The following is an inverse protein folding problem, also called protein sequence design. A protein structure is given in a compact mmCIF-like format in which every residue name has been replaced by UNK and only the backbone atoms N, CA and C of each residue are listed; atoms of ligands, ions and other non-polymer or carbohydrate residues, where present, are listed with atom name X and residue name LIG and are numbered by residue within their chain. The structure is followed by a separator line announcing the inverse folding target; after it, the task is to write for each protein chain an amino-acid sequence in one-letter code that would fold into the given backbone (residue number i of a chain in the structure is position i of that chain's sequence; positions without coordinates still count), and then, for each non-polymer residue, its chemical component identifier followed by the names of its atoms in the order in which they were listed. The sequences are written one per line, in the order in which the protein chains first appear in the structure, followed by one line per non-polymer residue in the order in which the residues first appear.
data_IF_078426252793
#
_entry.id   IF_078426252793
#
_cell.length_a   1.000
_cell.length_b   1.000
_cell.length_c   1.000
_cell.angle_alpha   90.00
_cell.angle_beta   90.00
_cell.angle_gamma   90.00
#
_symmetry.space_group_name_H-M   'P 1'
#
loop_
_entity.id
_entity.type
_entity.pdbx_description
1 polymer ?
#
# COMPACT_ATOMS: atom_id res chain seq x y z
N UNK A 1 -12.56 2.18 -25.45
CA UNK A 1 -11.30 2.64 -25.41
C UNK A 1 -11.43 3.74 -25.07
N UNK A 2 -10.99 3.85 -23.30
CA UNK A 2 -10.94 5.42 -22.82
C UNK A 2 -9.36 4.89 -22.93
N UNK A 3 -8.59 6.31 -23.45
CA UNK A 3 -7.07 5.93 -23.40
C UNK A 3 -6.69 7.24 -22.13
N UNK A 4 -5.87 6.37 -21.43
CA UNK A 4 -5.57 7.19 -19.83
C UNK A 4 -4.48 8.14 -20.38
N UNK A 5 -5.07 9.53 -20.31
CA UNK A 5 -4.17 10.52 -20.64
C UNK A 5 -3.89 11.67 -19.24
N UNK A 6 -4.86 11.22 -18.61
CA UNK A 6 -4.41 12.53 -17.76
C UNK A 6 -5.38 12.25 -16.22
N UNK A 7 -4.73 13.37 -15.40
CA UNK A 7 -5.07 12.85 -13.68
C UNK A 7 -6.13 12.77 -13.61
N UNK A 8 -7.11 13.29 -14.11
CA UNK A 8 -8.57 13.92 -14.07
C UNK A 8 -9.15 12.18 -14.76
N UNK A 9 -8.58 11.39 -15.63
CA UNK A 9 -8.90 9.99 -16.10
C UNK A 9 -8.93 8.56 -15.07
N UNK A 10 -7.60 9.61 -14.23
CA UNK A 10 -7.44 8.82 -12.98
C UNK A 10 -8.58 8.54 -12.00
N UNK A 11 -8.54 9.67 -11.62
CA UNK A 11 -9.22 10.07 -11.05
C UNK A 11 -10.98 9.98 -11.03
N UNK A 12 -11.23 9.83 -11.86
CA UNK A 12 -12.43 9.50 -12.37
C UNK A 12 -12.81 7.91 -12.67
N UNK A 13 -11.87 7.16 -12.85
CA UNK A 13 -11.75 5.57 -13.07
C UNK A 13 -11.74 5.49 -11.26
N UNK A 14 -11.07 6.02 -10.17
CA UNK A 14 -11.24 6.23 -8.96
C UNK A 14 -12.72 6.21 -8.31
N UNK A 15 -13.13 7.35 -8.65
CA UNK A 15 -14.51 7.62 -8.50
C UNK A 15 -15.48 6.59 -8.64
N UNK A 16 -15.35 6.07 -10.19
CA UNK A 16 -16.43 4.83 -10.66
C UNK A 16 -16.41 4.16 -10.33
N UNK A 17 -14.76 3.21 -9.60
CA UNK A 17 -14.46 2.25 -8.72
C UNK A 17 -15.41 2.31 -7.08
N UNK A 18 -14.94 3.48 -6.94
CA UNK A 18 -15.49 3.48 -4.94
C UNK A 18 -17.03 3.48 -5.51
N UNK A 19 -17.88 4.51 -6.35
CA UNK A 19 -19.43 4.46 -6.47
C UNK A 19 -19.95 3.18 -7.10
N UNK A 20 -18.93 2.34 -7.45
CA UNK A 20 -19.53 1.11 -8.28
C UNK A 20 -19.52 0.03 -7.29
N UNK A 21 -18.53 0.15 -6.41
CA UNK A 21 -17.96 -1.10 -5.65
C UNK A 21 -18.52 -0.88 -4.06
N UNK A 22 -19.56 0.52 -3.71
CA UNK A 22 -19.74 0.71 -2.63
C UNK A 22 -18.40 0.56 -1.32
N UNK A 23 -17.95 0.95 -1.89
CA UNK A 23 -16.41 0.78 -0.85
C UNK A 23 -16.34 1.91 -0.08
N UNK A 24 -16.61 1.78 0.96
CA UNK A 24 -16.20 2.69 2.20
C UNK A 24 -15.00 2.52 2.58
N UNK A 25 -14.42 3.22 2.11
CA UNK A 25 -12.81 3.35 1.99
C UNK A 25 -12.43 4.08 3.38
N UNK A 26 -12.99 4.97 4.18
CA UNK A 26 -12.97 5.06 5.87
C UNK A 26 -12.87 3.75 6.48
N UNK A 27 -13.71 2.60 6.59
CA UNK A 27 -13.80 1.68 7.24
C UNK A 27 -12.59 0.71 6.99
N UNK A 28 -11.91 0.94 5.59
CA UNK A 28 -11.29 -0.19 4.85
C UNK A 28 -9.74 0.44 5.19
N UNK A 29 -9.74 2.27 5.62
CA UNK A 29 -8.41 2.42 5.59
C UNK A 29 -8.33 1.96 7.58
N UNK A 30 -9.42 2.30 8.31
CA UNK A 30 -9.12 1.89 9.74
C UNK A 30 -8.41 0.24 9.88
N UNK A 31 -9.63 -0.80 9.10
CA UNK A 31 -9.22 -2.38 8.82
C UNK A 31 -7.70 -2.39 8.48
N UNK A 32 -7.24 -1.78 7.69
CA UNK A 32 -6.09 -2.01 6.98
C UNK A 32 -4.86 -1.35 8.04
N UNK A 33 -5.07 -0.36 9.41
CA UNK A 33 -4.18 -0.04 10.16
C UNK A 33 -4.31 -1.37 11.44
N UNK A 34 -5.39 -1.59 11.41
CA UNK A 34 -5.96 -3.15 12.07
C UNK A 34 -5.16 -3.87 12.13
N UNK A 35 -4.76 -4.71 10.89
CA UNK A 35 -3.95 -5.45 9.54
C UNK A 35 -2.79 -5.16 10.23
N UNK A 36 -1.95 -3.92 10.25
CA UNK A 36 -0.77 -3.56 10.29
C UNK A 36 -0.72 -4.14 11.75
N UNK A 37 -1.00 -3.66 12.06
CA UNK A 37 -0.85 -4.27 13.71
C UNK A 37 -1.18 -5.55 13.99
N UNK A 38 -1.73 -6.05 13.99
CA UNK A 38 -1.89 -7.63 13.75
C UNK A 38 -0.31 -8.21 13.07
N UNK A 39 0.19 -7.70 11.89
CA UNK A 39 1.38 -8.31 11.69
C UNK A 39 2.36 -7.57 12.56
N UNK A 40 2.24 -6.51 13.30
CA UNK A 40 3.05 -6.39 14.39
C UNK A 40 3.26 -7.22 15.62
N UNK A 41 1.77 -7.65 15.80
CA UNK A 41 1.79 -8.87 17.31
C UNK A 41 2.35 -10.01 16.40
N UNK A 42 2.64 -10.35 15.44
CA UNK A 42 2.63 -11.57 15.11
C UNK A 42 4.10 -11.94 15.21
N UNK A 43 4.75 -10.72 14.73
CA UNK A 43 6.36 -10.80 15.03
C UNK A 43 6.45 -10.22 16.34
N UNK A 44 6.27 -9.49 17.25
CA UNK A 44 6.24 -9.62 18.59
C UNK A 44 6.19 -10.54 19.12
N UNK A 45 5.60 -11.50 19.16
CA UNK A 45 5.44 -13.16 19.28
C UNK A 45 6.04 -14.12 19.15
N UNK A 46 6.29 -13.85 17.50
CA UNK A 46 8.00 -14.51 17.71
C UNK A 46 9.09 -14.90 18.03
N UNK A 47 9.53 -12.92 17.99
CA UNK A 47 10.47 -13.13 19.02
C UNK A 47 10.31 -12.94 20.58
N UNK A 48 9.22 -13.07 21.43
CA UNK A 48 8.94 -13.25 22.45
C UNK A 48 9.42 -15.01 22.60
N UNK A 49 8.71 -15.99 21.60
CA UNK A 49 8.75 -16.73 21.66
C UNK A 49 10.09 -17.41 21.65
N UNK A 50 10.93 -16.92 20.82
CA UNK A 50 12.27 -17.16 20.75
C UNK A 50 13.26 -16.53 21.50
N UNK A 51 12.90 -15.73 22.49
CA UNK A 51 13.56 -14.74 23.50
C UNK A 51 13.53 -15.71 24.78
N UNK A 52 12.30 -16.24 25.41
CA UNK A 52 11.80 -16.95 26.76
C UNK A 52 11.87 -18.55 25.81
N UNK A 53 11.97 -19.15 25.21
CA UNK A 53 12.04 -20.40 24.89
C UNK A 53 10.61 -21.13 25.54
N UNK A 54 9.63 -20.68 25.18
CA UNK A 54 8.40 -21.05 25.60
C UNK A 54 7.09 -21.32 24.20
N UNK A 55 7.24 -22.66 24.10
CA UNK A 55 6.13 -22.40 22.84
C UNK A 55 4.87 -22.01 23.21
N UNK A 56 4.21 -21.82 24.01
CA UNK A 56 3.31 -21.21 24.27
C UNK A 56 2.67 -20.14 23.42
N UNK A 57 3.23 -19.71 22.86
CA UNK A 57 3.54 -18.12 22.37
C UNK A 57 3.25 -18.51 20.76
N UNK A 58 3.61 -19.80 20.29
CA UNK A 58 3.21 -19.98 18.86
C UNK A 58 1.49 -20.14 18.88
N UNK A 59 0.88 -20.74 19.84
CA UNK A 59 -0.57 -20.59 19.18
C UNK A 59 -1.20 -19.45 19.73
N UNK A 60 -0.81 -18.43 20.28
CA UNK A 60 -1.38 -17.35 20.05
C UNK A 60 -0.92 -16.57 19.02
N UNK A 61 0.00 -17.11 18.35
CA UNK A 61 0.90 -16.47 16.80
C UNK A 61 -0.42 -16.96 15.86
N UNK A 62 -0.63 -18.02 15.72
CA UNK A 62 -1.18 -19.24 15.10
C UNK A 62 -2.77 -17.71 14.96
N UNK A 63 -3.15 -17.77 16.52
CA UNK A 63 -4.86 -17.49 16.46
C UNK A 63 -4.65 -15.79 15.94
N UNK A 64 -3.72 -14.82 16.18
CA UNK A 64 -3.72 -13.74 15.63
C UNK A 64 -3.22 -13.41 14.17
N UNK A 65 -2.38 -14.70 13.46
CA UNK A 65 -2.26 -14.76 11.92
C UNK A 65 -3.77 -15.35 11.76
N UNK A 66 -4.47 -15.76 11.96
CA UNK A 66 -5.86 -16.17 11.67
C UNK A 66 -6.74 -15.17 11.44
N UNK A 67 -6.93 -14.11 12.34
CA UNK A 67 -7.75 -12.80 12.35
C UNK A 67 -6.84 -11.91 11.40
N UNK A 68 -5.63 -11.86 11.40
CA UNK A 68 -5.60 -11.18 10.02
C UNK A 68 -5.58 -11.62 8.90
N UNK A 69 -5.71 -12.73 8.69
CA UNK A 69 -5.87 -13.22 7.05
C UNK A 69 -7.20 -13.27 7.17
N UNK A 70 -8.42 -13.73 7.92
CA UNK A 70 -9.86 -12.85 7.99
C UNK A 70 -9.88 -12.04 7.46
N UNK A 71 -9.53 -10.97 8.28
CA UNK A 71 -9.66 -9.29 7.90
C UNK A 71 -8.71 -8.64 7.11
N UNK A 72 -7.75 -9.07 6.25
CA UNK A 72 -7.08 -8.92 4.57
C UNK A 72 -8.58 -9.60 4.00
N UNK A 73 -8.75 -10.49 4.04
CA UNK A 73 -9.94 -10.92 2.91
C UNK A 73 -10.87 -9.89 2.90
N UNK A 74 -11.44 -9.29 3.73
CA UNK A 74 -12.51 -8.00 3.39
C UNK A 74 -12.12 -6.94 2.39
N UNK A 75 -10.65 -6.85 2.87
CA UNK A 75 -9.92 -5.62 1.98
C UNK A 75 -9.82 -6.34 0.47
N UNK A 76 -8.98 -7.29 0.52
CA UNK A 76 -8.68 -7.91 -0.94
C UNK A 76 -9.34 -9.04 -1.15
N UNK A 77 -10.31 -8.47 -2.19
CA UNK A 77 -11.58 -9.63 -3.10
C UNK A 77 -10.53 -10.39 -3.74
N UNK A 78 -9.35 -10.34 -4.71
CA UNK A 78 -8.54 -11.07 -5.76
C UNK A 78 -7.24 -12.13 -4.64
N UNK A 79 -7.62 -13.13 -3.45
CA UNK A 79 -6.89 -13.96 -2.31
C UNK A 79 -6.26 -14.75 -3.30
N UNK A 80 -6.01 -15.27 -4.40
CA UNK A 80 -5.66 -16.14 -5.14
C UNK A 80 -4.37 -16.15 -5.93
N UNK A 81 -3.38 -14.79 -5.49
CA UNK A 81 -2.18 -14.73 -6.25
C UNK A 81 -1.42 -13.35 -5.85
N UNK A 82 -0.16 -13.14 -6.40
CA UNK A 82 0.66 -12.20 -5.89
C UNK A 82 0.33 -11.02 -5.30
N UNK A 83 -0.58 -10.16 -5.26
CA UNK A 83 -1.53 -9.44 -4.57
C UNK A 83 -1.69 -9.53 -3.25
N UNK A 84 -2.37 -11.01 -2.83
CA UNK A 84 -2.54 -11.21 -1.78
C UNK A 84 -1.03 -11.21 -0.95
N UNK A 85 0.05 -11.35 -1.04
CA UNK A 85 1.46 -11.62 -0.61
C UNK A 85 1.98 -10.10 -0.58
N UNK A 86 1.61 -9.35 -2.13
CA UNK A 86 2.33 -7.99 -1.87
C UNK A 86 1.36 -7.15 -1.67
N UNK A 87 0.13 -6.96 -1.20
CA UNK A 87 -0.81 -6.38 -0.17
C UNK A 87 -0.16 -6.43 1.51
N UNK A 88 0.16 -7.33 1.84
CA UNK A 88 0.91 -7.92 2.84
C UNK A 88 2.30 -6.95 3.38
N UNK A 89 3.02 -7.50 2.47
CA UNK A 89 4.29 -6.49 2.58
C UNK A 89 4.20 -5.15 2.43
N UNK A 90 3.49 -4.84 1.78
CA UNK A 90 3.35 -2.92 1.38
C UNK A 90 2.73 -2.87 3.05
N UNK A 91 1.82 -3.09 3.61
CA UNK A 91 1.21 -2.72 4.97
C UNK A 91 2.32 -2.69 5.90
N UNK A 92 2.84 -4.03 5.94
CA UNK A 92 4.26 -4.18 7.12
C UNK A 92 4.86 -3.05 6.71
N UNK A 93 5.75 -2.89 5.58
CA UNK A 93 6.74 -1.98 5.45
C UNK A 93 6.75 -0.64 5.76
N UNK A 94 5.13 -0.30 5.12
CA UNK A 94 4.81 0.59 5.31
C UNK A 94 5.06 1.51 6.37
N UNK A 95 4.42 0.36 7.74
CA UNK A 95 4.08 0.47 9.48
C UNK A 95 5.55 0.77 9.80
N UNK A 96 6.66 -0.25 9.25
CA UNK A 96 7.88 -0.34 9.73
C UNK A 96 8.77 0.88 9.31
N UNK A 97 8.54 1.44 8.37
CA UNK A 97 9.22 2.59 7.96
C UNK A 97 8.90 4.16 8.53
N UNK A 98 7.42 3.92 9.26
CA UNK A 98 6.79 4.71 9.31
C UNK A 98 7.47 4.97 11.25
N UNK A 99 7.46 3.98 11.79
CA UNK A 99 8.08 3.94 13.37
C UNK A 99 9.77 3.97 12.90
N UNK A 100 10.48 3.65 11.83
CA UNK A 100 11.82 4.40 11.92
C UNK A 100 11.68 5.95 12.10
N UNK A 101 11.01 6.37 11.11
CA UNK A 101 10.49 8.27 10.70
C UNK A 101 10.50 8.41 12.24
N UNK A 102 9.75 7.54 13.17
CA UNK A 102 9.16 8.37 14.33
C UNK A 102 10.58 8.49 15.22
N UNK A 103 10.95 7.11 14.97
CA UNK A 103 12.35 7.21 16.09
C UNK A 103 13.64 8.71 15.54
N UNK A 104 13.64 8.72 14.52
CA UNK A 104 14.25 9.60 13.75
C UNK A 104 14.00 11.28 13.93
N UNK A 105 12.47 11.15 14.00
CA UNK A 105 11.77 12.67 14.84
C UNK A 105 12.11 12.63 16.00
N UNK A 106 12.40 11.61 17.17
CA UNK A 106 12.47 11.69 17.95
C UNK A 106 14.14 11.73 18.74
N UNK A 107 14.99 11.98 17.42
CA UNK A 107 16.47 12.30 17.54
C UNK A 107 16.43 13.90 17.09
N UNK A 108 15.35 14.59 16.60
CA UNK A 108 15.45 15.92 16.21
C UNK A 108 15.93 15.43 15.06
N UNK A 109 16.02 15.09 14.06
CA UNK A 109 16.28 14.55 12.58
C UNK A 109 15.29 14.61 11.62
N UNK A 110 14.90 16.10 11.91
CA UNK A 110 13.17 16.12 10.92
C UNK A 110 13.56 15.97 9.51
N UNK A 111 14.60 16.02 8.69
CA UNK A 111 14.97 16.18 7.42
C UNK A 111 14.24 14.69 6.86
N UNK A 112 15.42 13.63 7.62
CA UNK A 112 15.43 11.88 7.44
C UNK A 112 13.81 11.72 7.86
N UNK A 113 13.33 12.15 8.90
CA UNK A 113 11.92 11.71 9.54
C UNK A 113 10.74 12.15 8.35
N UNK A 114 11.00 13.05 7.40
CA UNK A 114 10.25 13.68 6.69
C UNK A 114 10.22 12.58 5.33
N UNK A 115 11.59 12.36 5.11
CA UNK A 115 12.24 11.59 3.63
C UNK A 115 10.96 9.89 4.42
N UNK A 116 11.06 9.75 5.31
CA UNK A 116 10.79 8.09 5.80
C UNK A 116 9.34 8.20 5.91
N UNK A 117 8.88 9.14 6.10
CA UNK A 117 7.61 9.47 6.38
C UNK A 117 6.72 9.18 4.85
N UNK A 118 7.51 10.04 3.59
CA UNK A 118 7.22 10.43 2.43
C UNK A 118 7.15 8.79 1.58
N UNK A 119 8.07 8.05 2.19
CA UNK A 119 8.11 6.63 1.69
C UNK A 119 7.19 5.54 2.41
N UNK A 120 6.93 5.34 3.18
CA UNK A 120 5.93 4.81 4.28
C UNK A 120 4.81 5.31 3.61
N UNK A 121 4.60 6.65 3.08
CA UNK A 121 3.30 7.22 2.88
C UNK A 121 3.11 6.36 1.28
N UNK A 122 3.90 6.66 0.45
CA UNK A 122 4.26 5.92 -0.94
C UNK A 122 3.64 4.40 -0.87
N UNK A 123 4.39 3.56 0.11
CA UNK A 123 3.64 2.16 0.19
C UNK A 123 2.54 2.24 0.50
N UNK A 124 1.68 2.56 1.23
CA UNK A 124 0.58 2.42 1.69
C UNK A 124 -0.07 3.08 0.72
N UNK A 125 0.23 3.90 -0.04
CA UNK A 125 -0.68 4.45 -1.42
C UNK A 125 -0.79 3.59 -2.39
N UNK A 126 0.47 2.60 -2.77
CA UNK A 126 0.88 1.47 -3.70
C UNK A 126 -0.73 0.16 -3.14
N UNK A 127 -0.17 -0.21 -1.67
CA UNK A 127 -1.26 -0.85 -1.12
C UNK A 127 -2.75 -0.29 -1.88
N UNK A 128 -3.17 0.59 -1.91
CA UNK A 128 -4.61 1.27 -2.21
C UNK A 128 -5.00 1.34 -3.51
N UNK A 129 -3.72 1.62 -3.98
CA UNK A 129 -3.90 1.35 -5.85
C UNK A 129 -4.03 -0.02 -6.18
N UNK A 130 -3.20 -1.14 -5.44
CA UNK A 130 -3.45 -2.26 -6.66
C UNK A 130 -4.79 -2.56 -5.90
N UNK A 131 -5.64 -2.89 -5.07
CA UNK A 131 -6.70 -2.76 -4.36
C UNK A 131 -7.99 -2.66 -4.82
N UNK A 132 -7.68 -1.66 -5.07
CA UNK A 132 -9.15 -0.72 -6.24
C UNK A 132 -8.66 -0.97 -7.33
N UNK A 133 -7.64 -1.91 -8.10
CA UNK A 133 -7.62 -2.55 -9.21
C UNK A 133 -7.44 -1.11 -10.05
N UNK A 134 -6.50 -0.24 -9.55
CA UNK A 134 -6.18 0.75 -10.48
C UNK A 134 -4.74 0.41 -10.78
N UNK A 135 -3.79 -0.08 -10.31
CA UNK A 135 -3.08 -0.88 -10.99
C UNK A 135 -2.76 -2.25 -11.12
N UNK A 136 -3.21 -2.61 -12.49
CA UNK A 136 -3.72 -3.70 -12.78
C UNK A 136 -2.62 -5.27 -12.90
N UNK A 137 -2.69 -5.67 -12.30
CA UNK A 137 -1.82 -7.18 -12.32
C UNK A 137 -2.28 -7.88 -13.17
N UNK A 138 -3.59 -7.71 -13.76
CA UNK A 138 -3.71 -9.08 -14.85
C UNK A 138 -3.11 -8.87 -16.23
N UNK A 139 -2.74 -7.30 -15.99
CA UNK A 139 -1.79 -6.75 -17.42
C UNK A 139 -0.42 -7.56 -17.83
N UNK A 140 0.03 -7.65 -15.98
CA UNK A 140 1.22 -8.45 -16.26
C UNK A 140 1.60 -9.80 -17.58
N UNK A 141 0.51 -10.99 -17.48
CA UNK A 141 0.67 -11.89 -18.60
C UNK A 141 0.10 -12.05 -19.56
N UNK A 142 0.12 -10.95 -20.63
CA UNK A 142 -0.18 -10.66 -21.54
C UNK A 142 1.50 -9.96 -22.40
N UNK A 143 2.35 -10.39 -22.39
CA UNK A 143 3.38 -10.18 -23.62
C UNK A 143 2.53 -10.32 -24.98
N UNK A 144 2.10 -9.77 -25.51
CA UNK A 144 2.51 -9.76 -26.85
C UNK A 144 1.58 -8.44 -27.79
N UNK A 145 2.25 -7.03 -28.17
CA UNK A 145 1.75 -6.21 -29.40
C UNK A 145 1.32 -5.12 -28.70
N UNK A 146 2.58 -4.20 -28.47
CA UNK A 146 2.22 -2.84 -28.14
C UNK A 146 1.44 -1.78 -26.65
N UNK A 147 1.52 -2.22 -25.62
CA UNK A 147 1.30 -1.19 -24.63
C UNK A 147 2.28 -0.64 -23.63
N UNK A 148 2.16 0.26 -23.53
CA UNK A 148 3.18 1.74 -22.46
C UNK A 148 3.85 1.22 -21.81
N UNK A 149 5.31 0.77 -21.44
CA UNK A 149 6.14 0.63 -20.35
C UNK A 149 5.41 1.56 -19.16
N UNK A 150 5.17 0.59 -18.19
CA UNK A 150 4.81 1.41 -16.68
C UNK A 150 6.02 1.74 -15.82
N UNK A 151 6.62 2.86 -16.13
CA UNK A 151 7.71 2.79 -15.29
C UNK A 151 7.88 2.69 -13.63
N UNK A 152 7.73 2.12 -12.50
CA UNK A 152 7.90 2.28 -11.71
C UNK A 152 9.22 3.12 -11.13
N UNK A 153 9.62 3.57 -11.44
CA UNK A 153 11.29 4.22 -11.40
C UNK A 153 11.04 5.72 -11.89
N UNK A 154 11.97 6.71 -11.00
CA UNK A 154 12.37 7.78 -11.35
C UNK A 154 13.44 7.43 -11.06
N UNK A 155 14.40 7.16 -12.75
CA UNK A 155 16.23 7.17 -12.57
C UNK A 155 16.47 8.74 -13.09
N UNK A 156 17.40 9.06 -12.72
CA UNK A 156 17.77 10.29 -12.88
C UNK A 156 19.13 10.09 -14.11
N UNK A 157 19.46 8.59 -14.51
CA UNK A 157 20.38 8.98 -15.31
C UNK A 157 19.88 8.73 -16.90
N UNK A 158 18.86 9.42 -17.08
CA UNK A 158 18.88 9.34 -18.69
C UNK A 158 18.99 11.19 -19.22
N UNK A 159 19.47 11.54 -19.10
CA UNK A 159 20.18 12.42 -19.70
C UNK A 159 19.66 12.46 -21.14
N UNK A 160 18.33 12.94 -21.20
CA UNK A 160 17.97 13.52 -22.97
C UNK A 160 16.35 13.57 -23.05
N UNK A 161 15.66 13.76 -22.39
CA UNK A 161 14.57 14.05 -23.03
C UNK A 161 13.75 15.29 -22.40
N UNK A 162 13.38 15.95 -23.49
CA UNK A 162 12.42 17.37 -23.11
C UNK A 162 11.18 17.88 -21.82
N UNK A 163 11.17 18.80 -21.51
CA UNK A 163 10.62 19.70 -20.68
C UNK A 163 8.91 19.18 -20.80
N UNK A 164 8.65 17.79 -20.28
CA UNK A 164 6.85 17.20 -20.13
C UNK A 164 7.28 16.46 -18.86
N UNK A 165 6.61 17.69 -17.92
CA UNK A 165 5.78 16.64 -16.34
C UNK A 165 6.36 15.52 -16.21
N UNK A 166 7.16 14.96 -15.52
CA UNK A 166 6.88 13.45 -15.39
C UNK A 166 6.34 13.28 -13.88
N UNK A 167 5.00 13.42 -14.04
CA UNK A 167 4.54 13.01 -12.98
C UNK A 167 4.76 11.36 -12.68
N UNK A 168 5.07 11.03 -11.64
CA UNK A 168 5.68 9.79 -11.31
C UNK A 168 4.08 9.31 -11.03
N UNK A 169 3.94 7.89 -11.00
CA UNK A 169 2.67 6.74 -11.10
C UNK A 169 2.63 7.01 -9.52
N UNK A 170 3.52 7.28 -8.30
CA UNK A 170 3.54 7.52 -6.67
C UNK A 170 2.85 9.09 -6.27
N UNK A 171 2.90 10.29 -7.21
CA UNK A 171 2.34 11.54 -7.25
C UNK A 171 0.25 11.06 -7.64
N UNK A 172 0.58 10.32 -8.44
CA UNK A 172 -0.96 10.09 -8.98
C UNK A 172 -1.59 8.75 -8.03
N UNK A 173 -0.58 8.35 -7.26
CA UNK A 173 -1.60 7.12 -6.25
C UNK A 173 -1.66 7.83 -4.67
N UNK A 174 -0.88 8.45 -4.35
CA UNK A 174 -1.08 9.57 -3.34
C UNK A 174 -2.11 10.43 -3.21
N UNK A 175 -2.04 11.71 -4.59
CA UNK A 175 -3.34 12.04 -5.03
C UNK A 175 -4.90 11.15 -5.10
N UNK A 176 -4.74 9.93 -5.34
CA UNK A 176 -5.72 9.02 -5.43
C UNK A 176 -6.22 8.84 -3.95
N UNK A 177 -5.02 8.38 -3.39
CA UNK A 177 -5.60 8.29 -1.49
C UNK A 177 -5.96 9.28 -1.04
N UNK A 178 -5.07 10.44 -1.54
CA UNK A 178 -5.64 12.18 -0.63
C UNK A 178 -7.47 12.29 -0.90
N UNK A 179 -7.88 12.12 -1.96
CA UNK A 179 -8.98 12.33 -2.20
C UNK A 179 -10.04 11.40 -2.11
N UNK A 180 -9.50 10.20 -1.83
CA UNK A 180 -10.70 8.68 -1.96
C UNK A 180 -10.87 8.62 -0.20
N UNK A 181 -9.39 9.33 0.20
CA UNK A 181 -9.85 9.17 1.84
C UNK A 181 -9.84 10.43 2.66
N UNK A 182 -10.95 10.49 2.80
CA UNK A 182 -11.61 11.81 3.65
C UNK A 182 -12.16 11.02 5.15
N UNK A 183 -11.16 10.90 6.14
CA UNK A 183 -11.26 9.75 7.35
C UNK A 183 -12.47 10.83 7.95
N UNK A 184 -12.28 12.63 8.25
CA UNK A 184 -13.01 13.13 8.58
C UNK A 184 -14.55 13.15 8.50
N UNK A 185 -15.20 12.28 7.02
CA UNK A 185 -16.42 12.23 6.90
C UNK A 185 -17.24 11.15 7.45
N UNK A 186 -17.25 11.71 8.89
CA UNK A 186 -18.32 10.58 9.96
C UNK A 186 -19.48 11.59 9.64
#
# INVERSE_FOLDING_TARGET
MTKIKDVKSLLQRVEEVTKQKELDLSSGEDLSIGVMNLISIEEHLFYTSQKTKDKKYLDLLDEVRRMRTELLKEIIKDYEGEVWCISKHLLAASMRIMEVGTKELKKNNKEKAWDLFDKSYKLYSLFWGLNLGVVGTKDAKRSTKNEEEILLTNDPTTEHRSPTTNISVFSKLGALVQKAIDCCRE
#
